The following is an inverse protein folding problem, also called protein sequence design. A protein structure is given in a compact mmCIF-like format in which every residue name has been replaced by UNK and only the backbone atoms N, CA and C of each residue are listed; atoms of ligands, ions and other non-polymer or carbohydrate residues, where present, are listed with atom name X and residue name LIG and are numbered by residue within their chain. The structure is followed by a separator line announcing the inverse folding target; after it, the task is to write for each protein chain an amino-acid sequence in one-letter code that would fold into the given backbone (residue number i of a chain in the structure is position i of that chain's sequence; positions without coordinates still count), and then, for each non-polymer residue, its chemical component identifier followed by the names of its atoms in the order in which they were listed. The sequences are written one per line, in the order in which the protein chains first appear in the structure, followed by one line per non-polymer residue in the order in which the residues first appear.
data_IF_935840734866
#
_entry.id   IF_935840734866
#
_cell.length_a   1.000
_cell.length_b   1.000
_cell.length_c   1.000
_cell.angle_alpha   90.00
_cell.angle_beta   90.00
_cell.angle_gamma   90.00
#
_symmetry.space_group_name_H-M   'P 1'
#
loop_
_entity.id
_entity.type
_entity.pdbx_description
1 polymer ?
#
# COMPACT_ATOMS: atom_id res chain seq x y z
N UNK A 1 -12.55 -33.73 -13.62
CA UNK A 1 -11.74 -32.80 -13.06
C UNK A 1 -11.40 -33.45 -11.44
N UNK A 2 -10.26 -33.46 -11.49
CA UNK A 2 -9.79 -34.25 -10.29
C UNK A 2 -9.74 -33.37 -8.80
N UNK A 3 -10.34 -33.86 -7.87
CA UNK A 3 -10.25 -32.78 -6.65
C UNK A 3 -8.51 -33.00 -6.36
N UNK A 4 -8.17 -31.95 -6.04
CA UNK A 4 -6.82 -31.66 -5.33
C UNK A 4 -6.28 -32.72 -4.00
N UNK A 5 -5.06 -33.59 -4.44
CA UNK A 5 -5.08 -34.46 -3.14
C UNK A 5 -5.06 -33.64 -1.82
N UNK A 6 -5.83 -34.05 -1.20
CA UNK A 6 -5.41 -33.36 0.48
C UNK A 6 -4.18 -33.59 0.86
N UNK A 7 -3.06 -32.84 1.17
CA UNK A 7 -2.13 -33.26 1.89
C UNK A 7 -2.19 -34.67 2.86
N UNK A 8 -1.32 -34.77 3.43
CA UNK A 8 -1.28 -36.09 4.14
C UNK A 8 -1.23 -35.22 5.71
N UNK A 9 -1.71 -35.91 7.08
CA UNK A 9 -1.64 -35.39 7.98
C UNK A 9 -0.06 -34.65 8.65
N UNK A 10 0.74 -35.81 8.56
CA UNK A 10 2.17 -34.73 8.40
C UNK A 10 2.79 -33.89 7.79
N UNK A 11 1.86 -33.50 6.68
CA UNK A 11 2.53 -32.13 5.58
C UNK A 11 1.74 -31.10 6.26
N UNK A 12 0.80 -31.21 7.28
CA UNK A 12 0.51 -30.03 7.16
C UNK A 12 0.95 -29.50 8.58
N UNK A 13 1.07 -27.97 8.41
CA UNK A 13 1.64 -27.06 9.79
C UNK A 13 0.75 -27.39 10.57
N UNK A 14 1.71 -27.51 12.21
CA UNK A 14 0.66 -27.20 13.24
C UNK A 14 -0.23 -25.93 13.32
N UNK A 15 -1.64 -25.86 14.19
CA UNK A 15 -2.46 -24.96 13.67
C UNK A 15 -2.68 -24.07 12.61
N UNK A 16 -2.45 -24.91 11.53
CA UNK A 16 -2.77 -24.34 9.67
C UNK A 16 -2.01 -22.84 9.92
N UNK A 17 -0.40 -22.81 10.59
CA UNK A 17 0.26 -21.64 10.35
C UNK A 17 1.26 -21.91 9.53
N UNK A 18 1.29 -20.89 8.54
CA UNK A 18 2.31 -21.27 7.46
C UNK A 18 3.50 -20.06 7.25
N UNK A 19 4.17 -20.42 7.26
CA UNK A 19 5.28 -19.07 7.23
C UNK A 19 5.45 -18.81 5.80
N UNK A 20 5.45 -17.22 5.78
CA UNK A 20 5.70 -16.34 5.06
C UNK A 20 6.49 -16.23 3.95
N UNK A 21 7.10 -16.72 2.88
CA UNK A 21 8.41 -16.55 2.75
C UNK A 21 8.14 -14.98 1.78
N UNK A 22 9.40 -14.23 2.03
CA UNK A 22 9.89 -13.35 1.73
C UNK A 22 9.38 -12.55 0.73
N UNK A 23 9.53 -13.64 -0.61
CA UNK A 23 9.20 -13.19 -1.94
C UNK A 23 7.81 -13.00 -1.55
N UNK A 24 6.41 -13.27 -1.21
CA UNK A 24 4.78 -13.12 -0.81
C UNK A 24 5.03 -11.54 -0.80
N UNK A 25 6.03 -11.32 0.45
CA UNK A 25 5.41 -9.58 0.47
C UNK A 25 5.69 -8.77 -0.49
N UNK A 26 6.85 -9.48 -1.05
CA UNK A 26 7.05 -8.00 -2.58
C UNK A 26 6.01 -8.37 -3.59
N UNK A 27 5.49 -9.51 -3.60
CA UNK A 27 4.30 -9.36 -4.52
C UNK A 27 3.15 -9.37 -4.50
N UNK A 28 2.84 -9.22 -2.78
CA UNK A 28 1.28 -9.03 -2.08
C UNK A 28 0.98 -7.56 -2.51
N UNK A 29 1.24 -6.74 -3.38
CA UNK A 29 0.75 -5.21 -3.14
C UNK A 29 -0.31 -5.47 -3.91
N UNK A 30 -0.70 -3.90 -2.98
CA UNK A 30 -2.01 -3.79 -2.56
C UNK A 30 -3.00 -2.62 -3.32
N UNK A 31 -1.72 -1.85 -4.27
CA UNK A 31 -1.58 -0.26 -4.31
C UNK A 31 -2.83 -0.87 -6.06
N UNK A 32 -3.00 -1.95 -6.79
CA UNK A 32 -3.92 -2.19 -7.66
C UNK A 32 -5.36 -1.49 -7.46
N UNK A 33 -5.88 -1.57 -5.56
CA UNK A 33 -7.22 -1.69 -5.41
C UNK A 33 -7.66 0.10 -5.35
N UNK A 34 -6.80 0.82 -5.47
CA UNK A 34 -7.04 2.34 -5.49
C UNK A 34 -7.62 2.69 -6.32
N UNK A 35 -9.00 2.94 -6.37
CA UNK A 35 -9.65 4.24 -7.48
C UNK A 35 -9.56 5.42 -7.16
N UNK A 36 -8.69 6.15 -5.85
CA UNK A 36 -8.49 7.19 -5.80
C UNK A 36 -7.11 7.47 -5.43
N UNK A 37 -6.14 8.10 -5.70
CA UNK A 37 -4.61 8.71 -5.15
C UNK A 37 -4.96 9.08 -4.42
N UNK A 38 -3.72 9.44 -3.31
CA UNK A 38 -3.50 10.38 -2.56
C UNK A 38 -2.15 11.32 -3.55
N UNK A 39 -2.57 12.44 -3.20
CA UNK A 39 -1.23 13.37 -3.97
C UNK A 39 -0.93 14.52 -2.72
N UNK A 40 0.16 14.57 -2.17
CA UNK A 40 0.90 15.40 -1.19
C UNK A 40 1.04 17.03 -1.98
N UNK A 41 0.81 17.84 -1.28
CA UNK A 41 1.22 19.40 -1.97
C UNK A 41 2.56 19.70 -1.29
N UNK A 42 3.83 19.10 -1.36
CA UNK A 42 4.62 19.49 -0.16
C UNK A 42 5.34 20.67 -0.16
N UNK A 43 4.39 22.08 -0.70
CA UNK A 43 4.48 23.42 -0.69
C UNK A 43 3.58 23.78 0.83
N UNK A 44 1.97 23.35 0.64
CA UNK A 44 1.40 23.02 1.73
C UNK A 44 2.17 22.35 2.75
N UNK A 45 2.91 21.35 2.88
CA UNK A 45 2.85 20.43 4.16
C UNK A 45 3.53 20.98 5.21
N UNK A 46 3.41 20.88 6.35
CA UNK A 46 4.43 21.21 7.61
C UNK A 46 4.76 20.13 8.12
N UNK A 47 4.75 18.95 7.40
CA UNK A 47 5.57 17.81 7.85
C UNK A 47 5.25 17.37 9.37
N UNK A 48 4.10 17.72 9.97
CA UNK A 48 3.24 17.48 10.83
C UNK A 48 3.31 15.43 11.52
N UNK A 49 3.64 15.00 10.52
CA UNK A 49 3.76 13.98 10.41
C UNK A 49 2.15 13.04 10.54
N UNK A 50 0.99 13.44 11.02
CA UNK A 50 -0.10 13.32 11.30
C UNK A 50 -0.53 12.13 10.42
N UNK A 51 -0.15 12.78 9.15
CA UNK A 51 -0.55 11.23 7.84
C UNK A 51 -0.07 10.10 8.17
N UNK A 52 1.33 9.95 8.58
CA UNK A 52 2.12 9.19 8.81
C UNK A 52 1.58 8.13 9.78
N UNK A 53 1.27 8.83 10.71
CA UNK A 53 0.78 7.63 12.05
C UNK A 53 -0.26 7.20 11.64
N UNK A 54 -1.68 8.25 10.91
CA UNK A 54 -3.11 7.74 10.63
C UNK A 54 -3.22 6.45 9.45
N UNK A 55 -1.80 6.36 8.67
CA UNK A 55 -1.66 5.64 7.60
C UNK A 55 -2.15 3.57 7.75
N UNK A 56 -3.60 3.38 7.72
CA UNK A 56 -3.84 2.07 8.07
C UNK A 56 -2.59 1.09 7.40
N UNK A 57 -1.93 1.56 6.43
CA UNK A 57 -1.17 0.48 5.70
C UNK A 57 0.57 0.64 5.57
N UNK A 58 0.68 1.73 6.65
CA UNK A 58 2.09 1.76 6.62
C UNK A 58 2.59 2.66 5.33
N UNK A 59 1.46 3.23 4.33
CA UNK A 59 1.51 3.12 3.24
C UNK A 59 2.61 4.56 3.25
N UNK A 60 2.95 5.92 4.33
CA UNK A 60 3.44 7.11 4.07
C UNK A 60 4.35 6.77 4.79
N UNK A 61 5.94 7.59 4.46
CA UNK A 61 7.20 7.10 4.90
C UNK A 61 7.98 8.44 4.90
N UNK A 62 8.42 8.67 6.07
CA UNK A 62 9.29 9.46 5.85
C UNK A 62 10.44 9.46 4.77
N UNK A 63 11.04 10.27 4.21
CA UNK A 63 12.41 10.55 3.37
C UNK A 63 13.30 10.99 3.97
N UNK A 64 14.71 11.15 3.93
CA UNK A 64 15.41 11.61 4.15
C UNK A 64 15.44 12.79 4.36
N UNK A 65 14.82 13.84 3.68
CA UNK A 65 14.43 15.42 3.37
C UNK A 65 13.38 15.72 4.90
N UNK A 66 12.71 14.83 5.42
CA UNK A 66 11.70 14.62 6.41
C UNK A 66 10.47 14.83 5.53
N UNK A 67 10.76 14.70 4.27
CA UNK A 67 8.77 14.52 3.50
C UNK A 67 8.27 13.41 3.85
N UNK A 68 7.22 13.52 3.63
CA UNK A 68 6.04 12.26 3.43
C UNK A 68 5.94 12.01 1.89
N UNK A 69 6.65 10.75 1.55
CA UNK A 69 6.33 9.97 0.72
C UNK A 69 5.78 9.04 0.65
N UNK A 70 4.09 8.73 -0.25
CA UNK A 70 3.69 7.69 -0.63
C UNK A 70 4.24 6.63 -1.20
N UNK A 71 3.93 5.37 -0.47
CA UNK A 71 4.17 4.56 -1.59
C UNK A 71 2.97 3.28 -2.20
N UNK A 72 3.04 3.83 -3.06
CA UNK A 72 1.74 3.38 -4.33
C UNK A 72 1.63 1.77 -4.21
N UNK A 73 2.77 1.19 -4.32
CA UNK A 73 2.87 -0.21 -4.45
C UNK A 73 1.58 -0.51 -3.18
N UNK A 74 1.21 -0.17 -1.72
CA UNK A 74 0.75 -0.34 -0.37
C UNK A 74 -0.67 0.31 -0.41
N UNK A 75 -0.62 1.44 -0.97
CA UNK A 75 -1.35 2.48 -0.62
C UNK A 75 -2.79 1.80 -1.38
N UNK A 76 -3.96 2.19 -0.43
CA UNK A 76 -5.44 1.83 -1.26
C UNK A 76 -6.02 2.49 -1.81
N UNK A 77 -5.42 4.35 -1.39
CA UNK A 77 -6.10 5.27 -1.53
C UNK A 77 -7.99 5.42 -0.16
N UNK A 78 -7.55 5.21 0.60
CA UNK A 78 -8.82 5.24 1.56
C UNK A 78 -8.62 6.53 2.29
N UNK A 79 -8.61 7.20 1.81
CA UNK A 79 -8.11 9.04 2.17
C UNK A 79 -8.09 9.42 3.78
N UNK A 80 -7.50 8.72 4.54
CA UNK A 80 -7.30 8.87 5.92
C UNK A 80 -6.42 9.81 5.93
N UNK A 81 -5.49 9.93 5.17
CA UNK A 81 -4.54 10.82 5.25
C UNK A 81 -4.77 12.55 4.49
N UNK A 82 -5.60 12.27 3.55
CA UNK A 82 -6.79 13.46 3.26
C UNK A 82 -7.31 14.40 4.61
N UNK A 83 -8.04 13.30 5.31
CA UNK A 83 -8.74 13.82 5.90
C UNK A 83 -8.30 14.15 7.57
N UNK A 84 -7.42 13.37 8.00
CA UNK A 84 -6.58 13.97 8.98
C UNK A 84 -5.30 15.29 9.01
N UNK A 85 -5.25 15.86 7.66
CA UNK A 85 -4.22 16.67 6.94
C UNK A 85 -4.50 18.09 7.40
N UNK A 86 -4.37 18.54 8.74
CA UNK A 86 -4.19 19.95 9.46
C UNK A 86 -4.36 21.48 8.40
N UNK A 87 -3.59 21.05 7.14
CA UNK A 87 -3.22 22.06 6.22
C UNK A 87 -4.00 21.96 5.01
N UNK A 88 -4.72 20.90 5.03
CA UNK A 88 -5.12 20.34 3.75
C UNK A 88 -4.33 19.97 2.48
N UNK A 89 -3.04 20.21 3.00
CA UNK A 89 -2.30 19.66 2.08
C UNK A 89 -2.27 18.35 0.74
N UNK A 90 -3.16 17.56 1.30
CA UNK A 90 -3.28 15.94 0.60
C UNK A 90 -4.69 15.90 -0.61
N UNK A 91 -4.47 15.78 -1.26
CA UNK A 91 -5.66 15.37 -1.94
C UNK A 91 -6.36 14.22 -2.74
N UNK A 92 -7.16 14.20 -3.07
CA UNK A 92 -7.46 12.87 -4.01
C UNK A 92 -7.67 12.58 -5.50
N UNK A 93 -7.08 12.68 -5.73
CA UNK A 93 -7.09 12.16 -8.00
C UNK A 93 -7.63 11.33 -8.10
N UNK A 94 -8.46 10.99 -9.06
CA UNK A 94 -8.40 9.66 -9.80
C UNK A 94 -7.40 9.18 -10.37
N UNK A 95 -7.27 7.75 -9.73
CA UNK A 95 -6.58 6.95 -10.28
C UNK A 95 -5.93 7.04 -11.74
N UNK A 96 -7.44 7.44 -12.75
CA UNK A 96 -7.35 6.79 -14.28
C UNK A 96 -6.16 7.80 -14.74
N UNK A 97 -6.43 9.27 -13.69
CA UNK A 97 -5.78 10.53 -14.47
C UNK A 97 -4.03 10.60 -14.78
N UNK A 98 -4.04 9.65 -13.96
CA UNK A 98 -1.99 9.35 -13.76
C UNK A 98 -1.54 8.21 -14.74
N UNK A 99 -1.29 8.43 -16.30
CA UNK A 99 -0.34 7.20 -16.63
C UNK A 99 0.50 6.44 -16.58
N UNK A 100 0.59 6.32 -14.94
CA UNK A 100 1.60 5.50 -14.42
C UNK A 100 1.43 4.13 -14.52
N UNK A 101 1.11 3.55 -15.43
CA UNK A 101 0.41 1.87 -15.50
C UNK A 101 1.47 1.46 -15.02
N UNK A 102 3.05 1.97 -15.39
CA UNK A 102 3.97 0.90 -15.57
C UNK A 102 4.55 0.33 -13.85
N UNK A 103 4.02 1.07 -13.06
CA UNK A 103 3.94 0.89 -11.60
C UNK A 103 3.36 -0.77 -11.53
N UNK A 104 2.37 -1.23 -11.87
CA UNK A 104 1.86 -2.26 -12.06
C UNK A 104 2.35 -3.21 -12.69
N UNK A 105 3.12 -2.82 -13.82
CA UNK A 105 3.92 -3.82 -15.05
C UNK A 105 4.54 -4.46 -14.63
N UNK A 106 6.08 -3.81 -13.67
CA UNK A 106 6.74 -3.90 -13.44
C UNK A 106 6.85 -5.14 -11.91
N UNK A 107 5.52 -5.49 -11.58
CA UNK A 107 5.47 -6.31 -10.36
C UNK A 107 5.86 -8.03 -10.98
N UNK A 108 6.75 -8.41 -10.25
CA UNK A 108 6.56 -9.74 -10.33
C UNK A 108 5.84 -10.80 -10.43
N UNK A 109 4.78 -10.80 -11.41
CA UNK A 109 3.44 -12.02 -11.21
C UNK A 109 4.41 -13.39 -11.51
#
# INVERSE_FOLDING_TARGET
MSLPKIPKEKQLPEGGIVDSPKTEQEHMTTGGWRILRSVTDHEKCTKCKTCWIYCPDAAIQLDEDGDMKTYLKYCKGCGVCASVCPVGAITRVPELDFDEVSVYRDLPF
#
